data_IF_510219572747
#
_entry.id   IF_510219572747
#
_cell.length_a   1.000
_cell.length_b   1.000
_cell.length_c   1.000
_cell.angle_alpha   90.00
_cell.angle_beta   90.00
_cell.angle_gamma   90.00
#
_symmetry.space_group_name_H-M   'P 1'
#
loop_
_entity.id
_entity.type
_entity.pdbx_description
1 polymer ?
#
# COMPACT_ATOMS: atom_id res chain seq x y z
N UNK A 1 -31.48 24.39 -19.98
CA UNK A 1 -29.91 24.07 -20.59
C UNK A 1 -30.05 23.24 -19.59
N UNK A 2 -30.39 21.65 -19.48
CA UNK A 2 -29.98 20.84 -18.72
C UNK A 2 -28.38 20.79 -18.60
N UNK A 3 -27.59 20.85 -17.73
CA UNK A 3 -26.43 20.58 -17.29
C UNK A 3 -26.06 19.31 -17.44
N UNK A 4 -25.37 18.92 -18.32
CA UNK A 4 -24.55 17.34 -19.12
C UNK A 4 -24.48 16.78 -17.80
N UNK A 5 -24.99 15.78 -17.44
CA UNK A 5 -24.86 14.80 -16.19
C UNK A 5 -23.72 13.94 -16.50
N UNK A 6 -22.93 14.02 -18.10
CA UNK A 6 -21.77 13.70 -18.19
C UNK A 6 -20.20 13.88 -17.88
N UNK A 7 -20.43 15.11 -16.74
CA UNK A 7 -19.40 15.88 -16.72
C UNK A 7 -18.92 15.39 -15.72
N UNK A 8 -19.60 14.27 -14.41
CA UNK A 8 -18.92 13.78 -13.49
C UNK A 8 -17.90 12.46 -13.91
N UNK A 9 -17.79 12.00 -15.13
CA UNK A 9 -17.53 10.89 -15.04
C UNK A 9 -16.27 10.79 -15.41
N UNK A 10 -15.04 12.05 -15.54
CA UNK A 10 -14.08 12.17 -14.97
C UNK A 10 -13.77 12.15 -13.70
N UNK A 11 -12.68 11.09 -12.47
CA UNK A 11 -11.80 10.08 -13.13
C UNK A 11 -11.70 10.13 -11.75
N UNK A 12 -12.86 8.46 -11.00
CA UNK A 12 -12.65 8.04 -10.40
C UNK A 12 -12.40 6.52 -10.77
N UNK A 13 -10.97 6.01 -10.35
CA UNK A 13 -10.52 4.33 -10.55
C UNK A 13 -11.41 3.31 -10.79
N UNK A 14 -11.20 2.90 -11.31
CA UNK A 14 -11.69 1.24 -11.40
C UNK A 14 -11.73 0.63 -10.16
N UNK A 15 -11.04 0.77 -9.39
CA UNK A 15 -11.29 0.33 -7.81
C UNK A 15 -12.38 1.35 -7.15
N UNK A 16 -12.07 2.34 -7.37
CA UNK A 16 -13.22 3.33 -6.59
C UNK A 16 -14.49 2.85 -7.09
N UNK A 17 -14.92 2.76 -8.36
CA UNK A 17 -16.42 2.23 -8.86
C UNK A 17 -16.54 0.62 -8.29
N UNK A 18 -15.79 0.04 -8.40
CA UNK A 18 -15.88 -1.30 -7.65
C UNK A 18 -16.08 -1.09 -5.97
N UNK A 19 -15.28 -0.34 -5.45
CA UNK A 19 -15.45 -0.08 -4.05
C UNK A 19 -16.94 0.84 -3.39
N UNK A 20 -17.43 1.58 -4.59
CA UNK A 20 -18.82 1.97 -4.23
C UNK A 20 -20.07 0.60 -4.55
N UNK A 21 -20.06 0.10 -5.93
CA UNK A 21 -20.45 -0.81 -6.10
C UNK A 21 -20.56 -2.34 -4.91
N UNK A 22 -19.66 -2.53 -4.19
CA UNK A 22 -19.34 -3.35 -2.52
C UNK A 22 -20.03 -2.36 -1.42
N UNK A 23 -20.19 -1.46 -1.35
CA UNK A 23 -20.65 -1.03 -0.41
C UNK A 23 -22.18 -0.90 -0.17
N UNK A 24 -23.01 -0.88 -2.04
CA UNK A 24 -23.87 -0.64 -2.41
C UNK A 24 -24.55 -2.12 -2.19
N UNK A 25 -23.74 -3.01 -2.79
CA UNK A 25 -24.35 -4.52 -2.16
C UNK A 25 -24.76 -4.98 -0.57
N UNK A 26 -24.00 -4.27 0.49
CA UNK A 26 -23.92 -4.72 1.52
C UNK A 26 -25.35 -3.97 1.47
N UNK A 27 -26.26 -3.57 1.01
CA UNK A 27 -27.73 -2.64 1.66
C UNK A 27 -28.51 -3.40 1.63
N UNK A 28 -28.28 -4.70 1.36
CA UNK A 28 -28.67 -6.07 0.77
C UNK A 28 -30.33 -5.69 -0.05
N UNK A 29 -30.56 -4.14 -0.36
CA UNK A 29 -31.69 -4.40 -1.22
C UNK A 29 -31.99 -3.98 -2.61
N UNK A 30 -30.34 -4.76 -3.29
CA UNK A 30 -30.26 -4.92 -4.36
C UNK A 30 -29.50 -5.85 -5.23
N UNK A 31 -29.89 -6.59 -5.87
CA UNK A 31 -28.99 -7.49 -6.62
C UNK A 31 -27.51 -7.13 -7.54
N UNK A 32 -26.63 -7.83 -7.22
CA UNK A 32 -24.96 -7.41 -8.35
C UNK A 32 -25.31 -6.92 -9.04
N UNK A 33 -26.06 -8.25 -10.21
CA UNK A 33 -26.55 -7.85 -11.35
C UNK A 33 -27.18 -6.74 -11.84
N UNK A 34 -28.44 -6.08 -10.86
CA UNK A 34 -28.76 -5.12 -10.80
C UNK A 34 -27.80 -3.55 -11.12
N UNK A 35 -27.02 -3.50 -10.08
CA UNK A 35 -26.18 -2.38 -9.86
C UNK A 35 -25.54 -2.56 -10.99
N UNK A 36 -24.69 -3.72 -11.39
CA UNK A 36 -23.66 -3.42 -12.32
C UNK A 36 -24.52 -2.96 -13.92
N UNK A 37 -25.52 -3.12 -13.98
CA UNK A 37 -26.66 -2.87 -14.70
C UNK A 37 -26.94 -0.96 -15.18
N UNK A 38 -27.10 -1.18 -13.58
CA UNK A 38 -27.19 0.73 -13.53
C UNK A 38 -26.27 1.36 -13.99
N UNK A 39 -25.03 1.04 -13.33
CA UNK A 39 -23.70 1.90 -13.47
C UNK A 39 -23.20 1.87 -14.94
N UNK A 40 -23.30 0.35 -15.54
CA UNK A 40 -22.59 0.00 -16.79
C UNK A 40 -21.23 -0.72 -16.55
N UNK A 41 -21.11 -1.21 -15.18
CA UNK A 41 -19.99 -1.99 -14.82
C UNK A 41 -19.61 -3.30 -15.29
N UNK A 42 -18.61 -3.66 -16.29
CA UNK A 42 -18.23 -5.03 -16.57
C UNK A 42 -18.53 -5.72 -15.05
N UNK A 43 -19.15 -7.00 -15.02
CA UNK A 43 -18.94 -8.05 -13.59
C UNK A 43 -17.52 -8.66 -13.70
N UNK A 44 -16.59 -8.44 -15.07
CA UNK A 44 -15.39 -9.40 -14.96
C UNK A 44 -14.32 -8.10 -14.19
N UNK A 45 -14.37 -7.01 -14.44
CA UNK A 45 -13.84 -5.75 -13.99
C UNK A 45 -13.82 -5.99 -12.49
N UNK A 46 -15.47 -5.80 -12.01
CA UNK A 46 -16.08 -5.68 -10.56
C UNK A 46 -15.21 -7.34 -9.81
N UNK A 47 -15.15 -8.54 -10.78
CA UNK A 47 -14.78 -9.56 -9.97
C UNK A 47 -13.19 -9.77 -9.71
N UNK A 48 -12.43 -8.89 -10.71
CA UNK A 48 -11.25 -8.76 -10.11
C UNK A 48 -10.42 -8.29 -8.85
N UNK A 49 -11.40 -6.44 -8.61
CA UNK A 49 -10.96 -5.78 -7.89
C UNK A 49 -11.67 -6.46 -6.76
N UNK A 50 -12.40 -7.88 -6.89
CA UNK A 50 -12.97 -8.16 -5.09
C UNK A 50 -12.11 -9.06 -5.14
N UNK A 51 -11.47 -9.84 -5.97
CA UNK A 51 -10.13 -10.54 -5.69
C UNK A 51 -8.97 -9.98 -4.86
N UNK A 52 -8.54 -9.25 -5.90
CA UNK A 52 -7.64 -8.01 -5.09
C UNK A 52 -7.93 -7.71 -4.07
N UNK A 53 -8.72 -7.26 -3.23
CA UNK A 53 -9.08 -6.71 -1.58
C UNK A 53 -8.86 -7.96 -1.19
N UNK A 54 -9.38 -8.93 -1.22
CA UNK A 54 -9.13 -10.57 -0.67
C UNK A 54 -7.79 -10.81 -0.48
N UNK A 55 -6.87 -10.42 -1.33
CA UNK A 55 -5.48 -10.60 -0.61
C UNK A 55 -4.81 -9.98 -0.26
N UNK A 56 -4.39 -11.39 0.85
CA UNK A 56 -3.20 -10.69 2.14
C UNK A 56 -2.21 -10.14 1.54
N UNK A 57 -1.94 -8.43 1.83
CA UNK A 57 -0.97 -8.37 1.99
C UNK A 57 0.63 -9.25 2.20
N UNK A 58 1.20 -9.98 1.31
CA UNK A 58 2.11 -10.86 1.82
C UNK A 58 3.36 -10.04 2.47
N UNK A 59 3.41 -8.61 2.57
CA UNK A 59 4.76 -7.59 3.37
C UNK A 59 4.19 -7.47 4.47
N UNK A 60 2.79 -7.63 4.94
CA UNK A 60 2.33 -6.99 5.62
C UNK A 60 3.23 -7.58 7.81
N UNK A 61 3.53 -8.53 7.38
CA UNK A 61 4.43 -9.19 8.19
C UNK A 61 5.44 -8.41 8.66
N UNK A 62 6.44 -8.29 7.56
CA UNK A 62 7.83 -7.73 7.47
C UNK A 62 7.35 -6.35 7.72
N UNK A 63 6.53 -5.65 7.40
CA UNK A 63 6.13 -4.19 7.52
C UNK A 63 6.00 -3.74 9.21
N UNK A 64 5.25 -5.12 9.49
CA UNK A 64 4.63 -4.57 11.20
C UNK A 64 6.13 -4.84 12.01
N UNK A 65 7.44 -6.12 11.40
CA UNK A 65 8.26 -6.35 11.96
C UNK A 65 9.22 -5.11 12.12
N UNK A 66 9.27 -4.66 10.91
CA UNK A 66 10.13 -3.24 10.63
C UNK A 66 10.11 -2.14 11.37
N UNK A 67 8.38 -1.86 11.52
CA UNK A 67 8.10 -1.21 12.39
C UNK A 67 8.49 -1.14 13.95
N UNK A 68 8.08 -2.40 14.90
CA UNK A 68 8.52 -2.65 16.09
C UNK A 68 10.25 -2.67 16.15
N UNK A 69 11.22 -2.87 15.50
CA UNK A 69 12.68 -2.99 15.21
C UNK A 69 12.93 -1.40 15.35
N UNK A 70 11.79 -0.47 14.66
CA UNK A 70 12.09 0.81 14.40
C UNK A 70 11.76 1.66 15.83
N UNK A 71 10.69 0.95 16.68
CA UNK A 71 10.52 2.17 17.54
C UNK A 71 11.69 0.78 18.51
N UNK A 72 12.37 -0.17 18.93
CA UNK A 72 12.94 -0.08 20.14
C UNK A 72 14.05 0.47 19.32
N UNK A 73 14.96 0.83 18.24
CA UNK A 73 15.99 1.19 17.30
C UNK A 73 15.89 2.46 16.17
N UNK A 74 15.59 3.73 16.67
CA UNK A 74 15.06 4.77 16.09
C UNK A 74 16.26 5.61 14.82
N UNK A 75 17.53 4.82 15.51
CA UNK A 75 18.95 5.17 14.08
C UNK A 75 18.67 4.02 13.42
N UNK A 76 18.55 3.03 13.64
CA UNK A 76 18.62 1.82 12.40
C UNK A 76 18.74 2.21 10.66
N UNK A 77 19.45 2.12 10.19
CA UNK A 77 19.03 2.16 9.00
C UNK A 77 18.94 0.42 8.47
N UNK A 78 18.47 0.37 7.11
CA UNK A 78 18.07 -0.80 6.57
C UNK A 78 18.97 -1.68 6.42
N UNK A 79 20.59 -1.20 6.53
CA UNK A 79 21.38 -2.28 7.00
C UNK A 79 21.65 -3.19 8.01
N UNK A 80 21.19 -2.58 9.31
CA UNK A 80 21.04 -3.23 10.14
C UNK A 80 19.68 -3.53 10.91
N UNK A 81 18.51 -3.42 10.50
CA UNK A 81 17.24 -3.47 10.36
C UNK A 81 17.23 -5.13 9.96
N UNK A 82 18.04 -5.53 8.67
CA UNK A 82 18.24 -6.53 7.85
C UNK A 82 18.94 -7.61 8.61
N UNK A 83 20.17 -6.59 9.34
CA UNK A 83 20.59 -7.82 10.27
C UNK A 83 19.77 -8.41 11.78
N UNK A 84 18.96 -7.48 12.30
CA UNK A 84 18.56 -7.81 12.95
C UNK A 84 16.78 -8.86 12.91
N UNK A 85 16.49 -8.80 11.75
CA UNK A 85 15.73 -9.70 11.42
C UNK A 85 16.29 -11.32 11.03
N UNK A 86 17.55 -11.30 10.37
CA UNK A 86 18.28 -12.33 10.33
C UNK A 86 18.24 -13.14 11.68
N UNK A 87 18.80 -11.99 12.69
CA UNK A 87 18.85 -12.49 14.21
C UNK A 87 17.35 -13.31 14.60
N UNK A 88 16.44 -12.49 14.74
CA UNK A 88 15.04 -13.19 14.95
C UNK A 88 14.40 -13.95 13.95
N UNK A 89 15.26 -14.87 13.05
CA UNK A 89 15.67 -16.18 12.58
C UNK A 89 14.83 -16.05 11.11
N UNK A 90 14.58 -14.65 11.08
CA UNK A 90 14.30 -14.34 9.26
C UNK A 90 14.71 -14.33 8.40
N UNK A 91 15.01 -15.70 7.22
CA UNK A 91 15.65 -15.43 6.32
C UNK A 91 15.06 -14.35 4.89
N UNK A 92 15.59 -13.00 5.13
CA UNK A 92 14.57 -12.29 4.17
C UNK A 92 16.12 -11.64 3.36
N UNK A 93 15.77 -11.67 1.90
CA UNK A 93 16.94 -10.72 1.09
C UNK A 93 16.45 -9.14 1.95
N UNK A 94 18.02 -8.47 1.42
CA UNK A 94 18.23 -7.31 1.76
C UNK A 94 17.85 -6.40 0.94
N UNK A 95 17.29 -6.70 -0.04
CA UNK A 95 16.32 -5.64 -1.60
C UNK A 95 15.23 -5.61 -1.32
N UNK A 96 14.71 -6.33 -0.30
CA UNK A 96 13.21 -6.57 0.02
C UNK A 96 13.03 -5.65 1.31
N UNK A 97 13.83 -5.61 2.13
CA UNK A 97 14.08 -4.89 3.42
C UNK A 97 14.09 -3.39 2.78
N UNK A 98 15.49 -3.23 1.93
CA UNK A 98 15.47 -1.96 1.50
C UNK A 98 14.03 -1.30 0.20
N UNK A 99 13.65 -2.27 -0.13
CA UNK A 99 12.27 -1.68 -0.88
C UNK A 99 11.05 -0.73 0.40
N UNK A 100 11.01 -2.11 1.28
CA UNK A 100 9.67 -1.60 2.52
C UNK A 100 10.56 -0.62 3.36
N UNK A 101 11.38 -0.39 3.83
CA UNK A 101 12.01 0.36 4.25
C UNK A 101 12.05 2.08 3.44
N UNK A 102 12.01 2.01 2.52
CA UNK A 102 11.89 2.93 1.27
C UNK A 102 10.36 3.12 1.34
N UNK A 103 9.45 2.34 1.21
CA UNK A 103 7.82 2.58 1.09
C UNK A 103 7.37 2.93 2.66
N UNK A 104 8.00 2.90 3.45
CA UNK A 104 7.81 3.40 4.99
C UNK A 104 8.52 4.89 5.18
N UNK A 105 8.95 5.29 4.45
CA UNK A 105 9.90 6.22 4.74
C UNK A 105 10.46 6.67 6.21
N UNK A 106 11.13 5.30 6.63
CA UNK A 106 11.83 5.17 7.34
C UNK A 106 13.71 4.99 7.56
N UNK A 107 13.80 5.47 5.75
CA UNK A 107 15.27 5.56 5.20
C UNK A 107 16.10 6.85 6.41
N UNK A 108 16.79 6.00 7.28
CA UNK A 108 17.73 7.30 7.43
C UNK A 108 18.78 8.04 7.01
N UNK A 109 18.65 9.37 6.50
CA UNK A 109 19.47 10.18 5.70
C UNK A 109 20.90 10.76 6.46
N UNK A 110 20.68 10.60 7.24
CA UNK A 110 21.64 11.72 8.72
C UNK A 110 22.98 10.67 8.78
N UNK A 111 23.56 10.70 8.00
CA UNK A 111 25.22 10.68 8.63
C UNK A 111 26.19 11.13 7.57
N UNK A 112 25.68 12.48 7.07
CA UNK A 112 26.81 13.36 6.44
C UNK A 112 27.82 13.60 7.76
N UNK A 113 29.17 13.04 7.77
CA UNK A 113 29.93 13.89 8.54
C UNK A 113 30.48 14.95 7.75
N UNK A 114 30.31 16.50 8.55
CA UNK A 114 30.90 17.26 7.89
C UNK A 114 32.46 17.31 8.07
N UNK A 115 33.02 17.53 7.09
CA UNK A 115 34.66 17.21 6.94
C UNK A 115 34.87 18.54 6.95
N UNK A 116 36.12 18.63 8.22
CA UNK A 116 36.69 19.82 8.35
C UNK A 116 38.44 19.95 7.49
N UNK A 117 37.81 20.75 6.89
CA UNK A 117 39.11 20.86 5.66
C UNK A 117 40.34 21.33 7.31
N UNK A 118 41.35 20.12 7.07
CA UNK A 118 42.68 20.30 7.25
C UNK A 118 43.30 22.06 7.00
N UNK A 119 43.56 22.75 7.63
CA UNK A 119 43.97 23.86 7.48
C UNK A 119 45.34 24.15 8.27
N UNK A 120 46.34 23.43 6.96
CA UNK A 120 47.99 24.03 7.31
C UNK A 120 48.60 25.47 7.17
#
# INVERSE_FOLDING_TARGET
MLGNVKELEATESNEDKARVIHKLRQQEKYTLTEILAAIGFPKSTYTYWQAQWKKTNPDKELKDEILEIRKEHPNYGYRRIHATLLKRGMEINRKKVHRICKELGSQVKNFGRKYRKYSS
#
